data_IF_239783636301
#
_entry.id   IF_239783636301
#
_cell.length_a   1.000
_cell.length_b   1.000
_cell.length_c   1.000
_cell.angle_alpha   90.00
_cell.angle_beta   90.00
_cell.angle_gamma   90.00
#
_symmetry.space_group_name_H-M   'P 1'
#
loop_
_entity.id
_entity.type
_entity.pdbx_description
1 polymer ?
#
# COMPACT_ATOMS: atom_id res chain seq x y z
N UNK A 1 20.22 -0.48 32.72
CA UNK A 1 20.69 0.63 32.59
C UNK A 1 20.21 1.82 31.07
N UNK A 2 19.22 2.68 31.50
CA UNK A 2 18.50 3.38 30.10
C UNK A 2 19.53 4.50 29.87
N UNK A 3 19.44 4.33 28.57
CA UNK A 3 20.22 5.42 27.64
C UNK A 3 19.26 5.84 26.92
N UNK A 4 19.63 7.27 27.01
CA UNK A 4 18.75 8.85 25.98
C UNK A 4 19.03 8.35 24.59
N UNK A 5 18.52 8.87 23.68
CA UNK A 5 18.94 9.16 22.23
C UNK A 5 17.87 10.63 21.81
N UNK A 6 18.96 11.37 21.51
CA UNK A 6 18.56 12.53 21.22
C UNK A 6 18.26 12.87 19.61
N UNK A 7 17.02 13.05 19.23
CA UNK A 7 17.02 13.49 17.59
C UNK A 7 16.14 14.57 17.09
N UNK A 8 16.73 15.20 16.21
CA UNK A 8 16.61 16.61 15.47
C UNK A 8 15.56 15.66 14.43
N UNK A 9 14.41 16.43 14.49
CA UNK A 9 13.43 16.45 13.50
C UNK A 9 12.78 17.96 13.43
N UNK A 10 11.97 18.16 12.19
CA UNK A 10 11.28 19.18 11.36
C UNK A 10 10.46 19.57 12.32
N UNK A 11 9.67 20.18 13.06
CA UNK A 11 8.49 20.31 13.93
C UNK A 11 7.05 19.86 13.38
N UNK A 12 6.83 20.06 11.84
CA UNK A 12 5.94 19.43 10.64
C UNK A 12 6.23 18.30 10.98
N UNK A 13 7.12 17.52 10.74
CA UNK A 13 7.18 15.85 11.11
C UNK A 13 7.07 15.38 12.41
N UNK A 14 7.42 16.37 13.18
CA UNK A 14 7.08 15.57 14.68
C UNK A 14 5.55 15.72 15.09
N UNK A 15 4.75 16.86 14.87
CA UNK A 15 3.58 17.05 14.85
C UNK A 15 2.71 15.87 14.19
N UNK A 16 2.89 15.54 12.90
CA UNK A 16 2.35 14.38 12.07
C UNK A 16 2.78 13.37 12.69
N UNK A 17 3.60 12.75 13.36
CA UNK A 17 4.23 11.84 14.16
C UNK A 17 3.09 11.32 15.14
N UNK A 18 3.25 12.74 16.54
CA UNK A 18 2.75 12.39 17.21
C UNK A 18 1.11 12.34 17.31
N UNK A 19 0.49 13.00 16.40
CA UNK A 19 -1.35 12.74 16.20
C UNK A 19 -1.04 11.12 15.42
N UNK A 20 -0.59 10.67 14.23
CA UNK A 20 0.00 9.55 13.86
C UNK A 20 -0.15 8.58 14.92
N UNK A 21 0.77 8.25 15.83
CA UNK A 21 1.37 6.86 16.96
C UNK A 21 -0.12 7.12 18.38
N UNK A 22 -0.28 8.63 18.25
CA UNK A 22 -1.54 8.98 18.85
C UNK A 22 -2.78 7.96 19.00
N UNK A 23 -3.47 8.24 17.50
CA UNK A 23 -4.08 7.94 17.07
C UNK A 23 -4.24 6.30 16.93
N UNK A 24 -2.86 5.47 16.81
CA UNK A 24 -2.81 3.65 16.86
C UNK A 24 -2.49 3.74 18.42
N UNK A 25 -2.40 4.57 19.71
CA UNK A 25 -3.07 3.96 20.57
C UNK A 25 -1.26 3.85 21.13
N UNK A 26 -0.25 4.92 20.83
CA UNK A 26 0.81 5.08 21.07
C UNK A 26 1.55 6.12 21.18
N UNK A 27 2.65 6.62 21.83
CA UNK A 27 2.96 7.48 21.91
C UNK A 27 4.77 7.30 20.53
N UNK A 28 5.41 8.68 20.42
CA UNK A 28 6.38 8.71 19.07
C UNK A 28 7.48 8.00 19.91
N UNK A 29 7.90 8.26 20.93
CA UNK A 29 9.16 7.27 22.16
C UNK A 29 8.77 5.90 22.03
N UNK A 30 7.49 5.10 21.89
CA UNK A 30 7.43 3.60 21.70
C UNK A 30 7.23 3.59 20.56
N UNK A 31 6.83 4.30 19.41
CA UNK A 31 7.16 3.68 18.21
C UNK A 31 8.45 3.59 17.79
N UNK A 32 9.62 4.83 18.67
CA UNK A 32 10.46 4.82 17.96
C UNK A 32 11.78 3.40 18.58
N UNK A 33 10.98 2.95 20.00
CA UNK A 33 11.85 2.06 20.25
C UNK A 33 11.48 0.80 19.85
N UNK A 34 10.21 0.76 19.12
CA UNK A 34 9.98 -0.81 18.41
C UNK A 34 10.46 -0.69 17.20
N UNK A 35 10.83 0.11 16.58
CA UNK A 35 11.56 0.66 14.88
C UNK A 35 13.24 0.01 15.20
N UNK A 36 13.77 0.25 16.90
CA UNK A 36 15.13 0.22 16.88
C UNK A 36 15.15 -1.51 17.38
N UNK A 37 13.97 -1.89 18.58
CA UNK A 37 14.35 -3.26 18.68
C UNK A 37 13.99 -3.67 17.42
N UNK A 38 12.98 -3.78 16.38
CA UNK A 38 13.11 -4.37 15.15
C UNK A 38 14.08 -4.61 14.14
N UNK A 39 14.64 -3.57 13.88
CA UNK A 39 15.97 -2.88 13.21
C UNK A 39 17.18 -4.23 13.83
N UNK A 40 17.56 -4.29 15.12
CA UNK A 40 18.40 -5.24 15.72
C UNK A 40 18.29 -6.61 15.24
N UNK A 41 16.77 -6.76 15.80
CA UNK A 41 15.69 -8.48 15.64
C UNK A 41 16.31 -8.93 13.68
N UNK A 42 15.92 -7.95 13.01
CA UNK A 42 16.22 -8.49 11.74
C UNK A 42 17.84 -8.17 11.43
N UNK A 43 18.37 -8.12 12.06
CA UNK A 43 20.00 -7.17 11.70
C UNK A 43 20.09 -6.50 10.08
N UNK A 44 18.96 -5.42 10.43
CA UNK A 44 18.95 -4.98 9.06
C UNK A 44 17.82 -3.73 9.30
N UNK A 45 17.18 -3.36 8.29
CA UNK A 45 15.87 -2.55 8.06
C UNK A 45 14.52 -3.35 8.74
N UNK A 46 14.12 -2.50 9.51
CA UNK A 46 12.23 -3.18 10.18
C UNK A 46 11.33 -3.55 9.43
N UNK A 47 11.44 -3.14 7.86
CA UNK A 47 10.84 -3.37 7.15
C UNK A 47 11.35 -3.10 5.41
N UNK A 48 11.05 -3.80 4.47
CA UNK A 48 11.13 -3.91 3.23
C UNK A 48 11.31 -2.63 2.29
N UNK A 49 12.13 -2.14 2.40
CA UNK A 49 12.73 -1.00 1.49
C UNK A 49 11.98 -0.71 0.24
N UNK A 50 11.22 -0.04 0.36
CA UNK A 50 10.58 -0.18 -0.94
C UNK A 50 9.97 1.32 -1.47
N UNK A 51 10.80 1.83 -2.56
CA UNK A 51 10.38 2.90 -3.35
C UNK A 51 8.83 2.90 -3.47
N UNK A 52 8.62 4.43 -3.18
CA UNK A 52 7.20 4.55 -2.88
C UNK A 52 6.76 4.75 -4.38
N UNK A 53 6.41 4.07 -4.79
CA UNK A 53 6.03 4.09 -6.58
C UNK A 53 4.43 3.80 -6.42
N UNK A 54 3.69 5.04 -6.34
CA UNK A 54 2.84 5.26 -6.37
C UNK A 54 1.68 5.36 -8.36
N UNK A 55 2.45 4.02 -8.73
CA UNK A 55 1.98 4.28 -9.57
C UNK A 55 0.49 3.34 -9.66
N UNK A 56 -0.74 3.79 -9.64
CA UNK A 56 -1.82 3.23 -9.67
C UNK A 56 -1.71 2.62 -11.48
N UNK A 57 -0.65 2.51 -12.20
CA UNK A 57 -0.60 2.19 -13.21
C UNK A 57 0.76 1.39 -13.38
N UNK A 58 0.86 0.00 -12.68
CA UNK A 58 2.11 -0.77 -12.58
C UNK A 58 2.20 -1.28 -13.80
N UNK A 59 2.63 -1.53 -14.65
CA UNK A 59 2.94 -2.19 -15.93
C UNK A 59 2.53 -3.72 -14.99
N UNK A 60 1.58 -4.19 -15.69
CA UNK A 60 1.09 -5.94 -15.90
C UNK A 60 2.73 -6.78 -16.17
N UNK A 61 3.19 -7.45 -15.50
CA UNK A 61 4.25 -8.58 -15.64
C UNK A 61 3.36 -9.48 -16.62
N UNK A 62 4.38 -10.20 -17.65
CA UNK A 62 3.95 -11.21 -18.44
C UNK A 62 3.03 -12.45 -17.92
N UNK A 63 3.77 -12.74 -17.10
CA UNK A 63 2.92 -13.83 -16.18
C UNK A 63 1.40 -13.22 -15.43
N UNK A 64 1.53 -11.96 -14.59
CA UNK A 64 0.22 -11.85 -14.44
C UNK A 64 -0.34 -11.33 -15.35
N UNK A 65 -0.39 -11.27 -16.33
CA UNK A 65 -1.31 -11.01 -17.96
C UNK A 65 -1.83 -12.09 -18.28
N UNK A 66 -0.72 -13.26 -18.56
CA UNK A 66 -1.24 -14.34 -19.08
C UNK A 66 -2.24 -15.25 -18.08
N UNK A 67 -1.80 -14.70 -16.36
CA UNK A 67 -3.29 -15.60 -15.50
C UNK A 67 -4.21 -14.92 -15.77
N UNK A 68 -4.48 -13.53 -15.86
CA UNK A 68 -5.75 -12.54 -16.10
C UNK A 68 -6.78 -13.16 -17.01
N UNK A 69 -5.61 -13.53 -18.52
CA UNK A 69 -6.38 -14.13 -19.60
C UNK A 69 -6.93 -15.77 -19.59
N UNK A 70 -6.45 -15.98 -18.86
CA UNK A 70 -6.53 -17.54 -18.60
C UNK A 70 -8.01 -17.57 -17.54
N UNK A 71 -8.15 -16.75 -16.81
CA UNK A 71 -9.42 -16.44 -15.80
C UNK A 71 -10.59 -15.59 -16.62
N UNK A 72 -10.56 -15.19 -17.55
CA UNK A 72 -11.29 -14.42 -18.47
C UNK A 72 -11.55 -15.83 -19.55
N UNK A 73 -10.73 -16.59 -20.41
CA UNK A 73 -11.47 -17.46 -20.62
C UNK A 73 -12.00 -18.61 -19.73
N UNK A 74 -11.86 -18.69 -18.64
CA UNK A 74 -12.91 -19.73 -17.72
C UNK A 74 -13.90 -19.08 -17.56
N UNK A 75 -14.28 -17.34 -17.06
CA UNK A 75 -15.42 -17.14 -17.18
C UNK A 75 -16.18 -16.83 -18.41
N UNK A 76 -15.85 -16.94 -19.63
CA UNK A 76 -16.78 -16.72 -20.55
C UNK A 76 -16.90 -18.52 -20.89
N UNK A 77 -16.31 -19.08 -20.48
CA UNK A 77 -16.91 -20.37 -20.74
C UNK A 77 -18.35 -21.25 -19.37
N UNK A 78 -17.76 -20.07 -18.57
CA UNK A 78 -18.74 -20.29 -17.70
C UNK A 78 -20.30 -19.54 -17.99
N UNK A 79 -20.40 -18.47 -18.83
CA UNK A 79 -21.54 -17.41 -19.17
C UNK A 79 -21.08 -16.28 -18.73
N UNK A 80 -19.90 -16.01 -17.60
CA UNK A 80 -19.81 -14.96 -17.15
C UNK A 80 -19.14 -13.66 -18.07
N UNK A 81 -20.14 -13.54 -19.02
CA UNK A 81 -19.69 -12.44 -19.67
C UNK A 81 -20.59 -11.41 -20.05
N UNK A 82 -20.21 -10.36 -20.60
CA UNK A 82 -20.97 -9.09 -20.87
C UNK A 82 -21.00 -8.41 -22.20
N UNK A 83 -22.59 -8.37 -22.90
CA UNK A 83 -22.20 -7.56 -24.61
C UNK A 83 -21.45 -5.94 -24.27
N UNK A 84 -20.51 -5.77 -25.01
CA UNK A 84 -19.40 -4.84 -24.88
C UNK A 84 -20.52 -3.65 -25.45
N UNK A 85 -21.79 -3.31 -25.59
CA UNK A 85 -22.73 -2.31 -26.17
C UNK A 85 -23.07 -1.93 -24.26
N UNK A 86 -23.80 -2.95 -23.95
CA UNK A 86 -24.38 -2.36 -22.43
C UNK A 86 -22.91 -2.33 -21.61
N UNK A 87 -22.16 -2.55 -21.33
CA UNK A 87 -21.19 -2.17 -20.99
C UNK A 87 -20.71 -0.59 -21.25
N UNK A 88 -20.75 -0.33 -22.79
CA UNK A 88 -20.59 0.98 -22.91
C UNK A 88 -21.81 2.12 -22.51
N UNK A 89 -22.74 1.50 -22.57
CA UNK A 89 -23.94 2.47 -22.19
C UNK A 89 -23.92 2.45 -20.97
N UNK A 90 -23.84 1.75 -19.81
CA UNK A 90 -22.80 1.64 -18.38
C UNK A 90 -22.27 2.58 -17.86
N UNK A 91 -21.23 2.52 -18.96
CA UNK A 91 -20.44 3.61 -18.51
C UNK A 91 -20.78 5.06 -18.59
N UNK A 92 -21.56 5.20 -19.67
CA UNK A 92 -21.59 6.39 -20.48
C UNK A 92 -22.74 6.67 -19.20
N UNK A 93 -23.81 6.21 -18.75
CA UNK A 93 -24.55 6.80 -17.56
C UNK A 93 -23.98 7.11 -16.03
N UNK A 94 -22.71 6.06 -15.90
CA UNK A 94 -22.54 6.65 -15.34
C UNK A 94 -21.52 7.29 -14.80
N UNK A 95 -20.81 7.38 -15.43
CA UNK A 95 -19.42 8.86 -15.61
C UNK A 95 -20.05 9.71 -16.62
N UNK A 96 -21.19 9.72 -17.03
CA UNK A 96 -21.64 11.36 -18.11
C UNK A 96 -20.79 11.97 -19.08
N UNK A 97 -19.97 10.18 -19.85
CA UNK A 97 -19.03 10.47 -21.19
C UNK A 97 -20.53 10.45 -22.33
#
# INVERSE_FOLDING_TARGET
MSSTIQVRVDDDLKMKSDSLFKELGMDTTTAIRMFLTQAVAYNGFPFEIRKNVSNSYKPLTEDEMLEKLAASRAHAEQGLYRDADDVVADMRNKYGL
#
